data_IF_176897979576
#
_entry.id   IF_176897979576
#
_cell.length_a   1.000
_cell.length_b   1.000
_cell.length_c   1.000
_cell.angle_alpha   90.00
_cell.angle_beta   90.00
_cell.angle_gamma   90.00
#
_symmetry.space_group_name_H-M   'P 1'
#
loop_
_entity.id
_entity.type
_entity.pdbx_description
1 polymer ?
#
# COMPACT_ATOMS: atom_id res chain seq x y z
N UNK A 1 -0.32 29.77 -9.19
CA UNK A 1 0.65 29.91 -7.98
C UNK A 1 0.25 29.06 -6.83
N UNK A 2 0.24 27.48 -6.32
CA UNK A 2 1.08 26.53 -7.36
C UNK A 2 -0.26 25.55 -7.22
N UNK A 3 -0.77 24.57 -8.29
CA UNK A 3 0.20 23.91 -8.96
C UNK A 3 1.01 22.60 -8.26
N UNK A 4 0.38 21.22 -8.91
CA UNK A 4 0.82 20.00 -8.36
C UNK A 4 0.05 19.60 -6.56
N UNK A 5 -0.34 18.68 -6.80
CA UNK A 5 -0.19 17.37 -7.10
C UNK A 5 -2.03 16.90 -7.40
N UNK A 6 -1.99 16.36 -8.61
CA UNK A 6 -3.76 15.53 -8.89
C UNK A 6 -2.95 14.59 -8.82
N UNK A 7 -2.82 13.90 -7.91
CA UNK A 7 -2.86 12.39 -7.37
C UNK A 7 -3.66 11.90 -7.11
N UNK A 8 -4.88 12.10 -7.98
CA UNK A 8 -6.24 11.57 -7.73
C UNK A 8 -5.57 10.20 -8.55
N UNK A 9 -5.18 9.41 -7.72
CA UNK A 9 -4.70 7.68 -8.16
C UNK A 9 -6.08 7.53 -8.04
N UNK A 10 -6.63 7.28 -9.15
CA UNK A 10 -7.97 6.51 -9.45
C UNK A 10 -8.02 5.18 -9.19
N UNK A 11 -7.95 4.31 -8.08
CA UNK A 11 -7.82 3.14 -8.41
C UNK A 11 -7.86 3.61 -6.57
N UNK A 12 -8.94 3.25 -5.77
CA UNK A 12 -9.52 2.90 -4.73
C UNK A 12 -9.12 1.52 -4.08
N UNK A 13 -7.40 0.88 -4.68
CA UNK A 13 -7.45 0.23 -3.69
C UNK A 13 -6.97 0.39 -1.99
N UNK A 14 -7.86 -0.18 -1.85
CA UNK A 14 -8.00 0.15 0.48
C UNK A 14 -7.09 -0.26 0.85
N UNK A 15 -5.73 -0.79 0.11
CA UNK A 15 -4.52 -1.64 0.82
C UNK A 15 -3.45 -1.26 0.36
N UNK A 16 -3.26 0.24 0.77
CA UNK A 16 -1.69 0.86 1.14
C UNK A 16 -0.59 0.30 1.80
N UNK A 17 0.75 -0.25 1.58
CA UNK A 17 1.47 -0.72 2.09
C UNK A 17 1.90 0.58 3.09
N UNK A 18 2.50 0.48 4.63
CA UNK A 18 2.91 0.92 5.22
C UNK A 18 4.23 1.74 4.69
N UNK A 19 5.20 0.53 4.53
CA UNK A 19 6.49 0.68 4.43
C UNK A 19 6.87 1.05 3.13
N UNK A 20 6.32 1.43 2.34
CA UNK A 20 6.45 2.37 0.53
C UNK A 20 5.02 3.00 0.14
N UNK A 21 5.12 3.93 -0.45
CA UNK A 21 3.58 4.42 -0.93
C UNK A 21 3.01 3.18 -2.55
N UNK A 22 3.45 1.86 -2.41
CA UNK A 22 2.03 1.33 -3.16
C UNK A 22 1.14 1.01 -2.80
N UNK A 23 0.33 0.65 -3.90
CA UNK A 23 -1.35 0.47 -3.27
C UNK A 23 -1.81 -0.81 -4.00
N UNK A 24 -2.58 -1.71 -3.47
CA UNK A 24 -2.89 -3.23 -3.56
C UNK A 24 -4.68 -3.34 -3.95
N UNK A 25 -5.35 -3.80 -4.10
CA UNK A 25 -6.90 -4.19 -4.67
C UNK A 25 -6.75 -5.36 -3.06
N UNK A 26 -6.17 -5.88 -3.06
CA UNK A 26 -6.45 -6.79 -2.40
C UNK A 26 -5.32 -7.32 -1.08
N UNK A 27 -5.77 -7.58 0.14
CA UNK A 27 -4.93 -7.70 1.31
C UNK A 27 -3.57 -8.58 1.21
N UNK A 28 -4.60 -10.17 0.27
CA UNK A 28 -3.18 -11.09 -0.20
C UNK A 28 -2.44 -10.26 -1.41
N UNK A 29 -2.57 -9.17 -2.09
CA UNK A 29 -1.43 -8.40 -3.03
C UNK A 29 -0.21 -7.99 -1.43
N UNK A 30 -1.08 -7.14 -0.90
CA UNK A 30 -0.26 -6.26 -0.37
C UNK A 30 1.01 -7.01 1.12
N UNK A 31 0.28 -8.68 1.38
CA UNK A 31 0.90 -9.40 2.12
C UNK A 31 1.94 -9.95 1.15
N UNK A 32 1.40 -10.32 0.24
CA UNK A 32 2.74 -10.89 -0.42
C UNK A 32 3.74 -10.05 -0.90
N UNK A 33 3.60 -8.87 -1.46
CA UNK A 33 4.26 -7.71 -1.66
C UNK A 33 5.23 -6.76 -0.39
N UNK A 34 4.30 -7.71 0.92
CA UNK A 34 5.04 -7.29 2.35
C UNK A 34 6.38 -8.54 2.90
N UNK A 35 6.08 -9.54 2.63
CA UNK A 35 6.36 -10.69 2.55
C UNK A 35 7.78 -10.47 1.44
N UNK A 36 7.77 -10.61 0.61
CA UNK A 36 8.60 -10.82 -0.27
C UNK A 36 9.68 -9.34 -0.48
N UNK A 37 9.54 -7.91 -0.12
CA UNK A 37 9.79 -6.89 -0.15
C UNK A 37 9.76 -6.09 0.96
N UNK A 38 9.15 -6.72 1.55
CA UNK A 38 9.24 -5.56 3.13
C UNK A 38 8.97 -7.04 4.43
N UNK A 39 10.01 -7.72 4.60
CA UNK A 39 10.26 -8.51 5.42
C UNK A 39 9.99 -8.46 6.81
N UNK A 40 8.69 -8.22 7.23
CA UNK A 40 7.78 -8.01 8.97
C UNK A 40 6.39 -8.77 8.85
N UNK A 41 6.92 -9.87 9.24
CA UNK A 41 6.34 -11.29 9.44
C UNK A 41 5.93 -10.98 10.81
N UNK A 42 4.86 -10.38 11.72
CA UNK A 42 4.65 -10.27 12.49
C UNK A 42 3.14 -9.17 13.21
N UNK A 43 2.38 -9.93 13.44
CA UNK A 43 1.10 -9.49 14.14
C UNK A 43 0.36 -8.39 13.89
N UNK A 44 -0.51 -8.27 12.95
CA UNK A 44 -1.79 -7.66 13.06
C UNK A 44 -2.38 -7.50 13.59
N UNK A 45 -3.03 -7.10 14.79
CA UNK A 45 -3.94 -7.18 15.95
C UNK A 45 -5.50 -7.01 15.23
N UNK A 46 -6.50 -7.45 16.40
CA UNK A 46 -7.95 -7.28 15.16
C UNK A 46 -8.44 -6.53 14.96
#
# INVERSE_FOLDING_TARGET
>A
MSEHDSEAEGEELPFECDMCDERFATREELKDHVWEYHEMGGDVPP
#
